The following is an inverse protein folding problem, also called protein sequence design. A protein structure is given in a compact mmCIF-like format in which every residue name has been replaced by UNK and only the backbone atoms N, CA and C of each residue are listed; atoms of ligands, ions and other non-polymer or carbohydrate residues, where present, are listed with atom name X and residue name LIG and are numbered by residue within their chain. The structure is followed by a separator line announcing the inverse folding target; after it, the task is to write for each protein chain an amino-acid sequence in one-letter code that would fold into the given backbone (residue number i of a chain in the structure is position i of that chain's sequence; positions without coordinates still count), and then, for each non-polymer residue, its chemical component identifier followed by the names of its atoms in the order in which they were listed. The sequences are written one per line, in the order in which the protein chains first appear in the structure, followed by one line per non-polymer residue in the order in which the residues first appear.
data_IF_268506911571
#
_entry.id   IF_268506911571
#
_cell.length_a   1.000
_cell.length_b   1.000
_cell.length_c   1.000
_cell.angle_alpha   90.00
_cell.angle_beta   90.00
_cell.angle_gamma   90.00
#
_symmetry.space_group_name_H-M   'P 1'
#
loop_
_entity.id
_entity.type
_entity.pdbx_description
1 polymer ?
#
# COMPACT_ATOMS: atom_id res chain seq x y z
N UNK A 1 8.30 0.37 12.80
CA UNK A 1 7.49 0.34 11.39
C UNK A 1 7.38 1.56 11.24
N UNK A 2 6.87 2.68 12.11
CA UNK A 2 6.62 4.46 12.01
C UNK A 2 8.14 4.96 11.46
N UNK A 3 8.71 4.64 12.75
CA UNK A 3 10.04 5.33 12.25
C UNK A 3 11.16 5.25 10.89
N UNK A 4 10.76 4.25 10.35
CA UNK A 4 11.04 3.71 9.18
C UNK A 4 10.00 4.47 8.06
N UNK A 5 9.02 4.98 7.92
CA UNK A 5 8.69 5.96 7.70
C UNK A 5 8.52 6.89 7.49
N UNK A 6 8.76 8.11 8.87
CA UNK A 6 9.06 9.03 8.67
C UNK A 6 10.42 9.35 8.38
N UNK A 7 11.87 8.74 7.97
CA UNK A 7 13.10 8.09 7.32
C UNK A 7 12.98 8.48 6.12
N UNK A 8 11.52 7.96 5.57
CA UNK A 8 11.31 7.53 3.94
C UNK A 8 10.80 9.03 4.02
N UNK A 9 9.99 9.56 4.60
CA UNK A 9 9.24 10.65 4.06
C UNK A 9 10.22 11.86 3.93
N UNK A 10 10.94 12.16 5.11
CA UNK A 10 12.05 12.83 4.95
C UNK A 10 12.46 12.82 3.05
N UNK A 11 13.32 11.81 3.35
CA UNK A 11 14.04 11.09 1.92
C UNK A 11 13.08 11.67 0.82
N UNK A 12 11.67 11.70 0.40
CA UNK A 12 10.79 11.91 -0.47
C UNK A 12 11.01 13.43 -0.33
N UNK A 13 10.33 14.01 0.52
CA UNK A 13 10.54 15.40 0.83
C UNK A 13 11.78 16.26 0.13
N UNK A 14 12.98 15.64 0.15
CA UNK A 14 14.10 16.29 -0.21
C UNK A 14 14.29 16.21 -1.47
N UNK A 15 13.92 14.94 -2.20
CA UNK A 15 13.97 14.31 -4.11
C UNK A 15 13.56 15.34 -4.46
N UNK A 16 11.94 15.27 -4.29
CA UNK A 16 11.35 16.34 -4.53
C UNK A 16 11.35 17.79 -4.35
N UNK A 17 12.09 18.36 -3.65
CA UNK A 17 12.35 19.52 -3.42
C UNK A 17 13.48 19.83 -4.52
N UNK A 18 14.74 19.02 -4.30
CA UNK A 18 15.84 18.64 -5.67
C UNK A 18 15.25 19.07 -6.62
N UNK A 19 14.27 18.10 -7.14
CA UNK A 19 13.96 17.40 -8.58
C UNK A 19 12.63 18.08 -9.11
N UNK A 20 11.74 19.06 -8.15
CA UNK A 20 10.66 19.34 -8.67
C UNK A 20 10.30 21.21 -7.95
N UNK A 21 10.93 20.86 -6.62
CA UNK A 21 10.84 22.24 -6.17
C UNK A 21 9.38 22.31 -5.43
N UNK A 22 9.11 23.53 -4.89
CA UNK A 22 7.98 23.76 -3.55
C UNK A 22 6.36 23.43 -4.28
N UNK A 23 6.32 23.67 -5.20
CA UNK A 23 5.15 22.72 -6.08
C UNK A 23 4.88 21.37 -6.00
N UNK A 24 6.24 20.23 -6.49
CA UNK A 24 6.20 19.29 -6.31
C UNK A 24 5.87 18.37 -4.63
N UNK A 25 6.63 19.11 -4.02
CA UNK A 25 6.11 19.05 -1.99
C UNK A 25 5.05 19.37 -2.11
N UNK A 26 4.19 20.16 -2.58
CA UNK A 26 2.77 21.03 -2.15
C UNK A 26 1.77 19.86 -3.07
N UNK A 27 2.29 19.09 -4.45
CA UNK A 27 1.85 18.01 -4.46
C UNK A 27 1.43 16.74 -4.35
N UNK A 28 2.62 16.14 -3.60
CA UNK A 28 3.05 15.47 -2.80
C UNK A 28 2.00 15.08 -1.67
N UNK A 29 1.89 16.45 -1.06
CA UNK A 29 1.34 16.18 0.28
C UNK A 29 -0.23 16.25 -0.12
N UNK A 30 -0.58 16.74 -1.19
CA UNK A 30 -2.41 16.59 -1.60
C UNK A 30 -2.07 14.76 -1.91
N UNK A 31 -1.59 14.39 -2.85
CA UNK A 31 -1.75 13.05 -2.85
C UNK A 31 -1.60 12.07 -1.91
N UNK A 32 -0.74 11.93 -0.72
CA UNK A 32 -0.46 11.70 0.43
C UNK A 32 -1.76 11.30 1.07
N UNK A 33 -2.17 12.29 1.21
CA UNK A 33 -3.49 12.57 2.31
C UNK A 33 -4.33 11.73 0.97
N UNK A 34 -4.84 11.82 -0.06
CA UNK A 34 -5.64 11.19 -0.86
C UNK A 34 -5.74 9.98 -0.52
N UNK A 35 -4.34 9.24 -0.65
CA UNK A 35 -3.76 8.03 -0.82
C UNK A 35 -3.84 7.49 0.66
N UNK A 36 -3.71 8.01 2.00
CA UNK A 36 -3.55 8.04 3.28
C UNK A 36 -5.27 7.79 3.53
N UNK A 37 -5.70 8.53 3.23
CA UNK A 37 -7.76 8.17 3.15
C UNK A 37 -8.19 6.98 3.43
N UNK A 38 -7.83 5.95 1.70
CA UNK A 38 -8.18 5.28 1.58
C UNK A 38 -7.23 3.84 2.55
N UNK A 39 -6.45 4.16 2.03
CA UNK A 39 -5.49 3.37 3.47
C UNK A 39 -5.97 2.97 4.86
N UNK A 40 -6.04 4.21 5.80
CA UNK A 40 -7.11 4.14 6.92
C UNK A 40 -8.60 3.15 6.83
N UNK A 41 -9.53 3.60 5.55
CA UNK A 41 -10.25 2.54 5.22
C UNK A 41 -9.93 1.09 5.14
N UNK A 42 -9.17 0.69 4.91
CA UNK A 42 -9.03 -0.59 4.82
C UNK A 42 -7.95 -1.36 5.72
N UNK A 43 -7.49 -0.13 6.58
CA UNK A 43 -7.16 -0.23 7.94
C UNK A 43 -8.01 -0.80 8.87
N UNK A 44 -9.22 0.02 9.33
CA UNK A 44 -10.24 -0.04 9.88
C UNK A 44 -11.01 -1.60 9.56
N UNK A 45 -11.00 -1.96 8.45
CA UNK A 45 -11.81 -3.36 7.45
C UNK A 45 -10.55 -4.32 8.44
N UNK A 46 -9.26 -4.08 8.42
CA UNK A 46 -8.42 -5.24 8.38
C UNK A 46 -8.70 -5.52 10.30
N UNK A 47 -8.50 -3.84 11.14
CA UNK A 47 -9.41 -4.12 12.61
C UNK A 47 -10.37 -4.99 13.13
N UNK A 48 -11.23 -5.29 11.91
CA UNK A 48 -12.42 -5.50 12.36
C UNK A 48 -12.02 -7.51 12.04
N UNK A 49 -11.57 -7.69 11.25
CA UNK A 49 -10.95 -9.14 10.92
C UNK A 49 -10.29 -9.07 11.60
N UNK A 50 -9.51 -9.16 12.07
CA UNK A 50 -8.25 -9.13 13.28
C UNK A 50 -8.76 -9.88 14.22
N UNK A 51 -9.98 -9.59 15.28
CA UNK A 51 -10.43 -11.36 16.23
C UNK A 51 -11.27 -11.80 15.39
N UNK A 52 -11.79 -12.02 14.33
CA UNK A 52 -12.52 -12.82 13.76
C UNK A 52 -11.08 -13.83 13.08
N UNK A 53 -10.32 -13.94 12.45
CA UNK A 53 -9.35 -14.52 12.17
C UNK A 53 -8.22 -14.98 13.28
N UNK A 54 -8.05 -14.55 13.98
CA UNK A 54 -7.55 -14.67 15.51
C UNK A 54 -7.91 -15.86 16.61
N UNK A 55 -9.41 -15.62 16.39
CA UNK A 55 -10.24 -16.68 17.44
C UNK A 55 -10.09 -17.78 16.22
N UNK A 56 -10.71 -17.54 15.59
CA UNK A 56 -10.95 -18.93 14.28
C UNK A 56 -9.58 -20.02 14.15
N UNK A 57 -8.53 -18.90 14.18
CA UNK A 57 -7.12 -19.75 14.38
C UNK A 57 -7.07 -20.25 15.22
N UNK A 58 -6.84 -20.04 16.64
CA UNK A 58 -6.75 -20.45 17.94
C UNK A 58 -8.32 -22.09 17.92
N UNK A 59 -9.21 -21.75 17.43
CA UNK A 59 -10.22 -22.68 17.92
C UNK A 59 -9.79 -24.00 16.40
N UNK A 60 -8.48 -23.94 15.76
CA UNK A 60 -8.03 -24.31 14.33
C UNK A 60 -9.41 -25.34 13.29
N UNK A 61 -10.25 -24.05 13.21
CA UNK A 61 -11.40 -23.37 12.38
C UNK A 61 -10.21 -22.95 10.94
N UNK A 62 -9.56 -23.61 10.23
CA UNK A 62 -8.68 -23.42 9.16
C UNK A 62 -9.60 -22.67 7.99
N UNK A 63 -11.00 -23.72 7.58
CA UNK A 63 -11.88 -22.82 6.74
C UNK A 63 -12.16 -21.52 6.69
N UNK A 64 -12.76 -21.43 8.10
CA UNK A 64 -13.36 -20.30 8.14
C UNK A 64 -11.97 -19.34 8.47
N UNK A 65 -10.63 -19.38 8.58
CA UNK A 65 -9.65 -18.38 8.93
C UNK A 65 -9.21 -18.10 7.20
N UNK A 66 -9.23 -19.18 6.03
CA UNK A 66 -9.21 -18.90 4.93
C UNK A 66 -10.48 -18.02 4.06
N UNK A 67 -11.77 -17.92 4.92
CA UNK A 67 -13.14 -17.40 3.82
C UNK A 67 -13.00 -15.94 5.23
N UNK A 68 -12.69 -15.92 6.22
CA UNK A 68 -12.38 -14.07 6.64
C UNK A 68 -11.63 -13.69 6.06
N UNK A 69 -10.51 -14.11 5.62
CA UNK A 69 -8.96 -13.68 4.71
C UNK A 69 -9.95 -13.31 3.50
N UNK A 70 -10.26 -14.16 2.97
CA UNK A 70 -10.95 -13.71 1.32
C UNK A 70 -11.80 -12.76 1.36
N UNK A 71 -12.50 -12.48 2.26
CA UNK A 71 -13.85 -11.69 1.88
C UNK A 71 -12.88 -10.49 2.11
N UNK A 72 -11.99 -10.33 3.91
CA UNK A 72 -10.61 -9.27 3.57
C UNK A 72 -10.11 -8.61 2.66
N UNK A 73 -9.77 -9.92 1.81
CA UNK A 73 -8.93 -8.95 0.72
C UNK A 73 -9.87 -8.86 -0.75
N UNK A 74 -11.08 -9.24 -0.76
CA UNK A 74 -12.17 -8.82 -1.45
C UNK A 74 -12.45 -7.41 -1.34
N UNK A 75 -13.04 -7.19 -0.14
CA UNK A 75 -13.42 -6.04 0.21
C UNK A 75 -12.02 -4.97 0.57
N UNK A 76 -10.82 -5.34 0.94
CA UNK A 76 -10.04 -4.14 0.41
C UNK A 76 -10.10 -3.92 -0.71
N UNK A 77 -10.08 -4.54 -1.56
CA UNK A 77 -9.50 -4.43 -3.43
C UNK A 77 -10.81 -3.73 -3.73
N UNK A 78 -12.03 -3.77 -3.30
CA UNK A 78 -12.97 -3.31 -4.07
C UNK A 78 -12.84 -1.46 -3.28
N UNK A 79 -12.82 -1.54 -2.05
CA UNK A 79 -12.61 -0.19 -1.39
C UNK A 79 -11.52 0.84 -2.04
N UNK A 80 -10.44 0.11 -2.44
CA UNK A 80 -9.23 0.58 -3.08
C UNK A 80 -9.37 0.57 -4.18
N UNK A 81 -10.17 -0.30 -5.12
CA UNK A 81 -10.35 -0.01 -6.45
C UNK A 81 -11.74 1.37 -6.57
N UNK A 82 -12.85 1.34 -6.17
CA UNK A 82 -13.33 2.57 -5.68
C UNK A 82 -12.71 3.96 -6.17
N UNK A 83 -11.51 3.74 -4.90
CA UNK A 83 -10.86 5.17 -4.81
C UNK A 83 -9.85 5.47 -6.46
N UNK A 84 -9.50 3.91 -6.33
CA UNK A 84 -8.67 4.62 -8.12
C UNK A 84 -9.51 4.53 -9.24
N UNK A 85 -10.71 4.32 -9.15
CA UNK A 85 -11.35 4.30 -10.53
C UNK A 85 -11.96 6.50 -10.22
N UNK A 86 -11.89 6.81 -9.10
CA UNK A 86 -12.31 8.29 -8.99
C UNK A 86 -11.28 8.91 -9.41
N UNK A 87 -9.91 8.27 -8.64
CA UNK A 87 -8.51 8.88 -9.25
C UNK A 87 -7.71 9.44 -10.69
N UNK A 88 -8.78 8.10 -11.38
CA UNK A 88 -8.14 7.73 -12.88
C UNK A 88 -9.21 8.53 -13.64
N UNK A 89 -10.48 8.76 -13.53
CA UNK A 89 -11.81 9.35 -14.10
C UNK A 89 -11.53 11.07 -13.98
N UNK A 90 -11.27 11.14 -12.57
CA UNK A 90 -11.69 12.71 -12.19
C UNK A 90 -10.48 13.91 -11.83
N UNK A 91 -9.25 12.86 -11.93
CA UNK A 91 -7.90 13.38 -11.32
C UNK A 91 -7.93 15.18 -10.87
N UNK A 92 -8.11 15.88 -11.94
CA UNK A 92 -7.98 17.45 -11.50
C UNK A 92 -9.69 17.88 -10.95
N UNK A 93 -10.46 17.59 -11.24
CA UNK A 93 -11.70 18.04 -10.13
C UNK A 93 -11.11 17.52 -8.86
N UNK A 94 -10.76 16.43 -8.38
CA UNK A 94 -10.39 15.59 -7.09
C UNK A 94 -9.20 16.76 -6.73
N UNK A 95 -8.05 16.78 -7.19
CA UNK A 95 -6.98 17.87 -7.26
C UNK A 95 -7.73 19.29 -6.59
N UNK A 96 -8.49 19.71 -7.06
CA UNK A 96 -9.20 21.21 -7.16
C UNK A 96 -9.88 21.45 -5.90
N UNK A 97 -10.06 20.35 -5.36
CA UNK A 97 -10.90 20.26 -4.31
C UNK A 97 -9.71 20.83 -2.76
N UNK A 98 -8.43 20.68 -2.97
CA UNK A 98 -7.17 20.89 -2.07
C UNK A 98 -6.73 22.15 -2.73
N UNK A 99 -6.79 22.35 -3.69
CA UNK A 99 -5.55 23.56 -4.30
C UNK A 99 -6.82 24.65 -4.95
N UNK A 100 -6.40 26.00 -5.27
CA UNK A 100 -7.19 26.94 -6.51
C UNK A 100 -6.05 27.26 -7.22
N UNK A 101 -4.82 27.05 -7.26
CA UNK A 101 -3.57 26.78 -8.02
C UNK A 101 -3.44 26.07 -8.93
N UNK A 102 -3.81 26.36 -10.26
CA UNK A 102 -3.99 25.31 -11.76
C UNK A 102 -2.48 24.88 -11.88
N UNK A 103 -1.55 25.55 -11.51
CA UNK A 103 0.19 24.46 -11.60
C UNK A 103 0.04 23.87 -10.64
N UNK A 104 -0.23 23.98 -9.42
CA UNK A 104 -0.41 22.77 -8.65
C UNK A 104 -1.45 22.26 -8.85
N UNK A 105 -2.89 22.02 -9.62
CA UNK A 105 -3.44 20.94 -9.87
C UNK A 105 -2.98 20.42 -11.02
N UNK A 106 -1.83 20.90 -12.05
CA UNK A 106 -1.72 20.68 -13.05
C UNK A 106 -0.27 19.47 -12.92
N UNK A 107 0.02 19.42 -11.48
CA UNK A 107 1.39 18.74 -10.73
C UNK A 107 0.76 17.52 -10.40
N UNK A 108 -0.01 18.04 -9.68
CA UNK A 108 -1.29 16.89 -8.72
C UNK A 108 -1.88 16.35 -9.81
N UNK A 109 -2.47 16.40 -10.69
CA UNK A 109 -3.46 14.95 -11.20
C UNK A 109 -2.81 14.33 -11.77
N UNK A 110 -1.22 14.34 -12.79
CA UNK A 110 -1.02 13.28 -13.11
C UNK A 110 -0.16 12.15 -12.31
N UNK A 111 0.13 13.04 -11.39
CA UNK A 111 0.84 11.86 -10.19
C UNK A 111 0.02 11.30 -9.59
N UNK A 112 -0.97 12.12 -9.09
CA UNK A 112 -2.37 11.08 -8.58
C UNK A 112 -3.10 9.92 -9.25
N UNK A 113 -2.60 10.31 -10.59
CA UNK A 113 -3.01 9.06 -11.50
C UNK A 113 -1.88 7.88 -11.75
N UNK A 114 -0.60 8.04 -11.46
CA UNK A 114 0.47 7.32 -11.22
C UNK A 114 0.52 6.56 -10.51
N UNK A 115 0.16 7.18 -9.18
CA UNK A 115 -0.01 6.72 -7.47
C UNK A 115 -0.68 5.58 -7.64
N UNK A 116 -2.46 6.23 -8.34
CA UNK A 116 -3.32 5.57 -7.57
C UNK A 116 -3.46 3.97 -8.60
N UNK A 117 -2.46 3.93 -9.26
CA UNK A 117 -2.91 2.64 -10.57
C UNK A 117 -2.83 1.98 -9.16
N UNK A 118 -1.99 1.42 -8.89
CA UNK A 118 -1.17 0.38 -7.41
C UNK A 118 -1.89 0.43 -6.33
N UNK A 119 -3.54 1.33 -6.01
CA UNK A 119 -3.53 1.33 -5.18
C UNK A 119 -5.08 0.44 -4.74
N UNK A 120 -5.51 -0.36 -5.93
CA UNK A 120 -6.33 -1.50 -5.55
C UNK A 120 -5.04 -2.85 -4.67
N UNK A 121 -3.99 -2.85 -5.08
CA UNK A 121 -3.31 -3.53 -4.81
C UNK A 121 -2.55 -3.23 -3.39
N UNK A 122 -2.82 -2.62 -3.34
CA UNK A 122 -2.46 -1.97 -1.62
C UNK A 122 -3.15 -2.50 -0.41
N UNK A 123 -4.20 -2.49 -0.88
CA UNK A 123 -5.62 -2.63 -0.15
C UNK A 123 -5.63 -4.39 -0.08
N UNK A 124 -4.83 -5.44 -0.95
CA UNK A 124 -4.62 -6.16 -0.38
C UNK A 124 -3.39 -6.58 0.24
N UNK A 125 -2.00 -6.29 0.00
CA UNK A 125 -1.32 -6.23 1.15
C UNK A 125 -1.47 -5.23 2.87
N UNK A 126 -1.82 -4.79 2.53
CA UNK A 126 -2.94 -4.24 4.06
C UNK A 126 -3.75 -5.48 5.19
N UNK A 127 -5.05 -5.97 4.17
CA UNK A 127 -5.19 -7.00 4.46
C UNK A 127 -4.73 -7.99 4.77
N UNK A 128 -3.55 -8.62 4.32
CA UNK A 128 -2.52 -9.82 4.65
C UNK A 128 -1.44 -9.91 5.39
N UNK A 129 -1.07 -8.98 5.19
CA UNK A 129 0.07 -7.95 6.94
C UNK A 129 -0.71 -8.63 8.46
N UNK A 130 -1.79 -8.02 7.99
CA UNK A 130 -2.94 -7.93 8.97
C UNK A 130 -3.39 -8.90 9.43
N UNK A 131 -4.13 -9.77 8.28
CA UNK A 131 -3.60 -11.02 8.76
C UNK A 131 -2.62 -12.01 9.45
N UNK A 132 -1.62 -11.81 9.34
CA UNK A 132 -0.41 -12.59 9.40
C UNK A 132 -0.08 -12.19 11.20
N UNK A 133 -0.55 -10.84 11.25
CA UNK A 133 -0.77 -10.40 12.98
C UNK A 133 -1.43 -11.04 13.28
N UNK A 134 -2.96 -11.07 12.98
CA UNK A 134 -3.69 -11.72 13.87
C UNK A 134 -3.31 -13.19 14.33
N UNK A 135 -2.73 -14.23 13.73
CA UNK A 135 -2.49 -15.54 13.84
C UNK A 135 -1.29 -15.64 14.56
N UNK A 136 -0.34 -14.50 14.92
CA UNK A 136 0.81 -14.87 15.75
C UNK A 136 1.94 -14.33 14.75
N UNK A 137 1.83 -15.04 13.56
CA UNK A 137 3.12 -14.67 12.43
C UNK A 137 3.73 -13.08 12.67
N UNK A 138 3.64 -12.07 13.41
CA UNK A 138 4.12 -11.04 13.52
C UNK A 138 5.16 -10.57 12.84
N UNK A 139 6.10 -11.52 12.90
CA UNK A 139 7.38 -11.20 11.98
C UNK A 139 7.41 -11.53 10.47
N UNK A 140 6.28 -12.28 9.88
CA UNK A 140 6.09 -12.24 8.35
C UNK A 140 5.28 -11.02 8.53
N UNK A 141 3.98 -10.25 8.78
CA UNK A 141 3.93 -9.28 8.41
C UNK A 141 4.69 -7.76 8.51
N UNK A 142 6.00 -7.57 9.29
CA UNK A 142 6.58 -6.93 9.66
C UNK A 142 7.89 -6.77 8.92
N UNK A 143 8.12 -8.19 7.99
CA UNK A 143 9.02 -8.38 6.89
C UNK A 143 8.01 -7.98 5.66
N UNK A 144 6.86 -7.97 5.78
CA UNK A 144 6.26 -7.62 4.36
C UNK A 144 5.99 -6.15 3.93
N UNK A 145 5.93 -5.34 5.48
CA UNK A 145 6.09 -3.71 5.78
C UNK A 145 7.06 -3.41 5.52
N UNK A 146 7.94 -3.88 6.00
CA UNK A 146 9.74 -3.47 5.98
C UNK A 146 10.22 -3.62 4.24
N UNK A 147 9.51 -4.43 3.39
CA UNK A 147 9.91 -5.23 2.00
C UNK A 147 9.41 -4.02 1.23
N UNK A 148 8.33 -3.20 0.87
CA UNK A 148 7.41 -2.65 0.61
C UNK A 148 7.98 -1.17 0.85
N UNK A 149 8.24 -0.51 1.96
CA UNK A 149 8.75 0.48 2.45
C UNK A 149 10.28 0.93 2.65
N UNK A 150 10.74 -0.02 2.77
CA UNK A 150 12.44 -0.18 3.01
C UNK A 150 13.29 -0.94 1.62
N UNK A 151 12.88 -2.30 1.37
CA UNK A 151 13.53 -2.85 0.53
C UNK A 151 13.04 -2.30 -0.71
N UNK A 152 12.22 -1.86 -1.60
CA UNK A 152 11.73 -1.60 -2.65
C UNK A 152 11.80 -0.04 -2.84
N UNK A 153 10.67 0.84 -1.95
CA UNK A 153 11.13 2.13 -2.21
C UNK A 153 12.06 2.74 -1.73
N UNK A 154 12.83 2.65 -1.08
CA UNK A 154 13.89 3.43 -0.85
C UNK A 154 14.87 3.40 -1.89
N UNK A 155 15.40 1.76 -2.56
CA UNK A 155 16.54 2.13 -3.24
C UNK A 155 15.53 2.75 -5.12
N UNK A 156 14.65 2.44 -5.01
CA UNK A 156 14.05 3.31 -6.13
C UNK A 156 14.20 4.45 -6.30
N UNK A 157 13.60 4.99 -5.15
CA UNK A 157 13.65 6.62 -4.81
C UNK A 157 14.93 7.18 -5.19
N UNK A 158 16.12 6.59 -4.73
CA UNK A 158 17.54 6.95 -4.93
C UNK A 158 17.83 6.79 -6.10
N UNK A 159 17.24 5.88 -6.93
CA UNK A 159 17.20 5.84 -8.57
C UNK A 159 17.06 6.05 -9.58
N UNK A 160 15.33 5.99 -9.84
CA UNK A 160 14.45 6.65 -10.49
C UNK A 160 14.42 8.22 -10.41
N UNK A 161 14.80 8.97 -9.72
CA UNK A 161 14.50 10.44 -9.80
C UNK A 161 15.38 11.06 -10.77
N UNK A 162 16.79 10.37 -10.32
CA UNK A 162 18.16 10.64 -11.19
C UNK A 162 18.52 10.68 -12.77
N UNK A 163 17.28 9.45 -13.30
CA UNK A 163 16.70 9.37 -14.54
C UNK A 163 15.73 10.06 -15.22
N UNK A 164 14.84 9.92 -14.78
CA UNK A 164 13.19 10.38 -14.95
C UNK A 164 12.83 11.71 -14.23
N UNK A 165 13.76 12.68 -13.14
CA UNK A 165 13.55 14.49 -12.52
C UNK A 165 12.27 13.46 -11.85
N UNK A 166 11.31 14.35 -11.76
CA UNK A 166 10.62 14.40 -11.02
C UNK A 166 9.75 13.41 -11.15
N UNK A 167 9.20 12.81 -12.72
CA UNK A 167 8.38 11.51 -12.61
C UNK A 167 8.98 10.53 -12.17
N UNK A 168 10.32 10.25 -12.20
CA UNK A 168 11.17 8.98 -11.24
C UNK A 168 10.38 9.21 -9.80
N UNK A 169 10.00 10.07 -9.19
CA UNK A 169 9.43 9.74 -7.98
C UNK A 169 7.90 9.22 -7.74
N UNK A 170 7.38 10.07 -8.72
CA UNK A 170 6.08 9.33 -8.86
C UNK A 170 5.87 7.95 -9.32
N UNK A 171 6.68 7.36 -10.24
CA UNK A 171 6.84 6.11 -10.58
C UNK A 171 7.50 4.86 -9.45
N UNK A 172 8.17 5.58 -8.63
CA UNK A 172 8.44 4.98 -7.91
C UNK A 172 7.44 4.16 -6.84
N UNK A 173 6.74 5.11 -6.34
CA UNK A 173 5.40 4.27 -5.69
C UNK A 173 5.00 3.19 -6.15
N UNK A 174 4.09 3.24 -7.52
CA UNK A 174 3.50 2.39 -8.25
C UNK A 174 4.33 0.50 -8.27
N UNK A 175 6.15 1.00 -8.74
CA UNK A 175 6.72 0.28 -9.06
C UNK A 175 7.03 -0.68 -7.53
N UNK A 176 6.84 -0.02 -5.88
CA UNK A 176 7.48 -0.47 -5.19
C UNK A 176 6.47 -1.09 -4.46
N UNK A 177 4.93 -1.00 -4.38
CA UNK A 177 3.89 -1.58 -4.61
C UNK A 177 3.49 -2.50 -5.00
N UNK A 178 3.99 -3.03 -6.42
CA UNK A 178 4.07 -3.92 -7.40
C UNK A 178 4.54 -4.96 -6.91
N UNK A 179 5.79 -4.88 -6.52
CA UNK A 179 7.14 -5.37 -6.03
C UNK A 179 6.54 -6.12 -4.64
N UNK A 180 6.21 -5.43 -3.40
CA UNK A 180 5.91 -5.67 -2.35
C UNK A 180 4.62 -6.35 -2.56
N UNK A 181 3.79 -6.58 -3.36
CA UNK A 181 2.43 -7.74 -3.61
C UNK A 181 2.95 -8.56 -3.69
N UNK A 182 3.60 -8.95 -5.07
CA UNK A 182 4.53 -9.87 -5.74
C UNK A 182 4.97 -10.70 -4.01
N UNK A 183 5.99 -10.38 -3.60
CA UNK A 183 6.49 -10.76 -2.17
C UNK A 183 4.90 -11.36 -1.31
N UNK A 184 4.51 -10.25 -1.45
CA UNK A 184 2.92 -10.70 -0.40
C UNK A 184 2.31 -11.55 -0.49
N UNK A 185 1.77 -11.52 -1.84
CA UNK A 185 1.03 -13.04 -2.50
C UNK A 185 2.24 -14.46 -2.43
N UNK A 186 3.45 -14.51 -2.82
CA UNK A 186 4.70 -15.59 -2.50
C UNK A 186 4.47 -16.03 -1.34
N UNK A 187 4.57 -15.14 -0.03
CA UNK A 187 4.35 -15.31 1.20
C UNK A 187 3.43 -16.08 1.62
N UNK A 188 2.51 -15.50 1.21
CA UNK A 188 0.51 -16.29 1.54
C UNK A 188 0.56 -17.51 0.93
N UNK A 189 0.93 -17.65 -0.49
CA UNK A 189 1.10 -19.12 -1.22
C UNK A 189 1.98 -19.92 -0.23
N UNK A 190 3.17 -19.66 -0.36
CA UNK A 190 3.92 -20.30 0.53
C UNK A 190 3.48 -20.98 2.04
N UNK A 191 2.53 -20.06 2.83
CA UNK A 191 1.92 -20.30 4.08
C UNK A 191 1.62 -21.76 3.98
N UNK A 192 0.35 -21.24 3.18
CA UNK A 192 -0.79 -22.31 2.73
C UNK A 192 -0.56 -23.60 1.94
N UNK A 193 0.69 -23.53 1.25
CA UNK A 193 1.39 -24.86 1.14
C UNK A 193 1.61 -25.67 2.47
N UNK A 194 2.45 -24.90 2.79
CA UNK A 194 3.13 -25.58 4.25
C UNK A 194 2.71 -25.87 5.15
N UNK A 195 1.00 -25.28 5.26
CA UNK A 195 0.06 -25.72 5.99
C UNK A 195 -0.18 -27.10 5.81
N UNK A 196 -1.41 -26.94 4.41
CA UNK A 196 -1.23 -28.58 4.02
C UNK A 196 -0.64 -29.44 3.81
N UNK A 197 0.88 -29.46 3.71
CA UNK A 197 2.00 -30.02 3.79
C UNK A 197 1.77 -30.16 5.38
N UNK A 198 1.46 -30.07 6.28
CA UNK A 198 1.66 -30.35 7.74
C UNK A 198 0.60 -31.55 8.12
N UNK A 199 -0.85 -30.97 7.99
CA UNK A 199 -1.76 -31.79 7.94
C UNK A 199 -2.13 -32.85 7.43
N UNK A 200 -1.47 -33.18 6.14
CA UNK A 200 -1.08 -34.56 5.46
C UNK A 200 0.19 -35.60 6.20
N UNK A 201 0.63 -35.00 7.18
CA UNK A 201 1.50 -36.08 8.05
C UNK A 201 1.34 -36.25 9.44
N UNK A 202 -0.02 -35.67 9.53
CA UNK A 202 -0.67 -35.89 10.98
C UNK A 202 -1.77 -37.10 10.62
#
# INVERSE_FOLDING_TARGET
MNVCSCAIIIVINNSLQEHGGDFAVGAYGIINRLLTFFFMVVLGLSMGMQPIAGYNYGALKMSRVQQTLKLGIIAGVLITGVGTFFFELFPYVISGFFTESEELVGITAPGLRICALMLPVVGCQVVIANFFQSIGKAKISVFLGLSRQLIYFLPLLLILPRYFGQRGIWITMPISDFLGFVTTVICLLFYFKKLKSNVEVI
#
